data_IF_150067105626
#
_entry.id   IF_150067105626
#
_cell.length_a   1.000
_cell.length_b   1.000
_cell.length_c   1.000
_cell.angle_alpha   90.00
_cell.angle_beta   90.00
_cell.angle_gamma   90.00
#
_symmetry.space_group_name_H-M   'P 1'
#
loop_
_entity.id
_entity.type
_entity.pdbx_description
1 polymer ?
#
# COMPACT_ATOMS: atom_id res chain seq x y z
N UNK A 1 -8.41 -40.66 13.28
CA UNK A 1 -7.58 -41.32 12.74
C UNK A 1 -8.44 -41.60 11.42
N UNK A 2 -8.19 -40.86 9.95
CA UNK A 2 -8.28 -41.23 9.23
C UNK A 2 -7.87 -42.63 7.87
N UNK A 3 -7.85 -43.74 7.82
CA UNK A 3 -7.61 -44.37 7.33
C UNK A 3 -6.82 -44.02 5.84
N UNK A 4 -7.36 -42.83 4.99
CA UNK A 4 -6.53 -42.26 4.03
C UNK A 4 -5.49 -42.35 4.22
N UNK A 5 -5.21 -41.11 5.25
CA UNK A 5 -3.91 -40.19 5.41
C UNK A 5 -3.11 -41.34 5.90
N UNK A 6 -3.28 -42.75 7.15
CA UNK A 6 -2.66 -43.72 7.09
C UNK A 6 -1.96 -44.36 5.96
N UNK A 7 -2.56 -44.55 5.38
CA UNK A 7 -2.25 -45.31 4.12
C UNK A 7 -1.12 -44.44 3.01
N UNK A 8 -1.46 -43.28 2.90
CA UNK A 8 -0.55 -42.01 2.55
C UNK A 8 0.33 -42.00 3.14
N UNK A 9 0.69 -42.01 3.94
CA UNK A 9 1.59 -41.60 5.07
C UNK A 9 2.45 -43.14 5.57
N UNK A 10 1.87 -44.28 4.70
CA UNK A 10 2.49 -45.70 5.04
C UNK A 10 2.78 -46.34 6.44
N UNK A 11 1.77 -45.48 7.06
CA UNK A 11 1.30 -46.21 8.25
C UNK A 11 2.80 -45.21 9.61
N UNK A 12 3.45 -44.32 8.90
CA UNK A 12 4.30 -43.59 9.51
C UNK A 12 3.61 -42.71 10.50
N UNK A 13 4.61 -42.20 11.77
CA UNK A 13 3.65 -40.96 12.57
C UNK A 13 4.93 -39.94 12.56
N UNK A 14 5.01 -39.18 11.44
CA UNK A 14 5.85 -37.55 11.65
C UNK A 14 5.41 -37.06 13.22
N UNK A 15 6.64 -36.64 13.67
CA UNK A 15 6.55 -35.57 14.70
C UNK A 15 6.17 -34.33 13.90
N UNK A 16 5.24 -33.79 14.81
CA UNK A 16 4.88 -32.23 15.16
C UNK A 16 6.08 -31.14 14.49
N UNK A 17 7.64 -31.63 15.14
CA UNK A 17 8.60 -31.07 14.56
C UNK A 17 9.14 -31.24 12.91
N UNK A 18 8.55 -32.23 12.50
CA UNK A 18 8.96 -32.49 11.42
C UNK A 18 8.20 -32.09 10.42
N UNK A 19 6.68 -31.60 10.47
CA UNK A 19 5.89 -30.94 9.88
C UNK A 19 6.76 -30.16 9.83
N UNK A 20 6.86 -28.92 10.60
CA UNK A 20 7.25 -27.65 10.95
C UNK A 20 8.25 -27.32 10.38
N UNK A 21 9.25 -28.17 10.33
CA UNK A 21 10.50 -28.15 9.33
C UNK A 21 10.09 -28.31 8.11
N UNK A 22 9.48 -28.84 7.59
CA UNK A 22 8.69 -29.94 6.04
C UNK A 22 8.08 -28.35 5.45
N UNK A 23 7.41 -27.71 6.63
CA UNK A 23 6.24 -26.45 5.84
C UNK A 23 7.48 -25.09 5.79
N UNK A 24 8.66 -24.95 6.97
CA UNK A 24 9.30 -23.82 6.78
C UNK A 24 10.52 -24.04 5.89
N UNK A 25 11.06 -25.28 5.94
CA UNK A 25 12.56 -25.41 5.29
C UNK A 25 11.81 -25.74 3.83
N UNK A 26 10.98 -26.58 3.40
CA UNK A 26 10.78 -27.18 1.86
C UNK A 26 9.58 -26.55 1.04
N UNK A 27 8.08 -26.94 1.94
CA UNK A 27 7.17 -25.82 1.53
C UNK A 27 6.68 -24.49 1.24
N UNK A 28 7.51 -23.59 2.11
CA UNK A 28 7.47 -22.48 1.55
C UNK A 28 7.95 -21.65 0.61
N UNK A 29 9.34 -22.94 0.43
CA UNK A 29 10.07 -22.04 -1.56
C UNK A 29 8.98 -23.50 -2.97
N UNK A 30 8.23 -23.51 -2.35
CA UNK A 30 7.85 -24.86 -3.53
C UNK A 30 6.33 -25.14 -3.54
N UNK A 31 5.55 -24.17 -2.10
CA UNK A 31 4.05 -24.00 -2.79
C UNK A 31 3.21 -23.18 -3.38
N UNK A 32 3.86 -22.61 -4.17
CA UNK A 32 3.48 -21.52 -4.90
C UNK A 32 3.56 -22.31 -6.75
N UNK A 33 4.55 -23.00 -6.44
CA UNK A 33 5.34 -23.42 -7.93
C UNK A 33 4.17 -25.43 -7.93
N UNK A 34 3.76 -25.35 -6.88
CA UNK A 34 2.80 -26.78 -6.23
C UNK A 34 1.28 -25.99 -6.84
N UNK A 35 1.00 -25.05 -6.54
CA UNK A 35 -0.55 -24.61 -6.87
C UNK A 35 -0.18 -24.40 -8.49
N UNK A 36 0.27 -23.61 -8.83
CA UNK A 36 0.33 -22.84 -10.36
C UNK A 36 0.43 -24.53 -11.23
N UNK A 37 1.27 -25.21 -10.85
CA UNK A 37 1.31 -26.76 -11.47
C UNK A 37 -0.11 -27.60 -11.61
N UNK A 38 -0.69 -27.49 -10.24
CA UNK A 38 -2.02 -27.97 -10.14
C UNK A 38 -3.29 -27.44 -11.13
N UNK A 39 -2.63 -26.24 -11.05
CA UNK A 39 -4.12 -25.43 -11.99
C UNK A 39 -3.20 -26.28 -13.19
N UNK A 40 -2.05 -26.30 -14.34
CA UNK A 40 -2.15 -26.62 -14.89
C UNK A 40 -2.93 -27.70 -15.79
N UNK A 41 -2.75 -28.64 -14.69
CA UNK A 41 -3.28 -29.49 -14.69
C UNK A 41 -4.77 -29.88 -14.85
N UNK A 42 -5.11 -28.78 -14.49
CA UNK A 42 -7.08 -28.82 -14.16
C UNK A 42 -7.36 -27.91 -15.55
N UNK A 43 -6.12 -27.19 -15.40
CA UNK A 43 -6.84 -26.72 -17.70
C UNK A 43 -6.46 -27.94 -18.43
N UNK A 44 -5.91 -28.81 -18.62
CA UNK A 44 -5.68 -29.55 -19.09
C UNK A 44 -7.23 -30.69 -19.17
N UNK A 45 -7.58 -31.03 -17.96
CA UNK A 45 -8.43 -31.75 -17.83
C UNK A 45 -9.92 -31.75 -18.12
N UNK A 46 -9.94 -29.95 -17.23
CA UNK A 46 -11.22 -29.60 -17.18
C UNK A 46 -11.57 -28.50 -18.23
N UNK A 47 -12.64 -28.09 -18.74
CA UNK A 47 -13.41 -27.29 -19.72
C UNK A 47 -12.76 -25.74 -18.92
N UNK A 48 -12.16 -25.32 -18.60
CA UNK A 48 -12.18 -23.96 -17.79
C UNK A 48 -11.76 -22.94 -18.71
N UNK A 49 -12.63 -22.07 -18.72
CA UNK A 49 -12.17 -20.66 -19.58
C UNK A 49 -11.12 -19.30 -19.28
N UNK A 50 -10.05 -20.09 -19.84
CA UNK A 50 -8.58 -18.51 -18.94
C UNK A 50 -9.12 -17.13 -19.39
N UNK A 51 -9.83 -17.17 -20.81
CA UNK A 51 -10.06 -16.13 -21.04
C UNK A 51 -10.56 -15.01 -20.36
N UNK A 52 -10.91 -15.21 -19.00
CA UNK A 52 -11.98 -14.67 -18.07
C UNK A 52 -11.32 -14.76 -16.70
N UNK A 53 -11.29 -13.86 -16.43
CA UNK A 53 -10.43 -13.98 -14.75
C UNK A 53 -11.23 -13.15 -13.68
N UNK A 54 -11.78 -13.31 -13.25
CA UNK A 54 -13.05 -12.79 -12.38
C UNK A 54 -11.91 -12.16 -11.40
N UNK A 55 -11.49 -11.08 -10.75
CA UNK A 55 -11.22 -10.56 -9.53
C UNK A 55 -11.54 -9.74 -8.29
N UNK A 56 -11.10 -10.08 -7.55
CA UNK A 56 -11.43 -9.49 -6.16
C UNK A 56 -10.46 -9.39 -5.18
N UNK A 57 -10.62 -8.54 -4.21
CA UNK A 57 -9.92 -8.40 -2.84
C UNK A 57 -10.33 -8.31 -1.80
N UNK A 58 -9.49 -9.18 -0.38
CA UNK A 58 -10.26 -8.89 0.41
C UNK A 58 -9.11 -9.10 2.33
N UNK A 59 -9.21 -8.14 2.70
CA UNK A 59 -8.09 -7.52 4.08
C UNK A 59 -8.07 -8.60 5.16
N UNK A 60 -6.87 -9.73 5.41
CA UNK A 60 -7.04 -10.13 6.41
C UNK A 60 -6.52 -9.46 7.25
N UNK A 61 -6.77 -9.58 8.34
CA UNK A 61 -6.38 -9.26 9.58
C UNK A 61 -4.92 -9.97 10.28
N UNK A 62 -3.41 -9.43 10.47
CA UNK A 62 -2.36 -10.35 10.46
C UNK A 62 -2.31 -10.86 11.83
N UNK A 63 -1.30 -11.28 12.06
CA UNK A 63 -0.91 -11.79 14.08
C UNK A 63 0.38 -11.04 14.20
N UNK A 64 -0.53 -10.07 14.24
CA UNK A 64 0.42 -8.82 14.87
C UNK A 64 -0.22 -8.17 16.18
N UNK A 65 0.31 -7.08 17.21
CA UNK A 65 -0.13 -6.15 18.06
C UNK A 65 -1.00 -5.49 17.37
N UNK A 66 -2.36 -4.89 17.67
CA UNK A 66 -3.17 -4.12 16.94
C UNK A 66 -2.78 -2.71 17.52
N UNK A 67 -2.08 -2.27 18.03
CA UNK A 67 -1.99 -1.01 18.74
C UNK A 67 -0.53 -0.06 18.92
N UNK A 68 0.36 -0.90 18.39
CA UNK A 68 1.47 -1.00 17.88
C UNK A 68 2.03 -0.68 16.59
N UNK A 69 2.41 0.74 16.05
CA UNK A 69 2.35 0.54 14.97
C UNK A 69 3.89 2.29 15.00
N UNK A 70 4.41 1.61 13.55
CA UNK A 70 5.71 2.66 13.00
C UNK A 70 4.58 3.97 12.17
N UNK A 71 4.57 4.75 12.26
CA UNK A 71 3.65 5.87 11.39
C UNK A 71 5.19 6.89 10.72
N UNK A 72 5.34 6.56 9.10
CA UNK A 72 6.54 7.91 8.73
C UNK A 72 6.14 8.93 9.00
N UNK A 73 4.68 9.30 9.09
CA UNK A 73 4.78 11.42 9.66
C UNK A 73 5.47 11.42 11.09
N UNK A 74 5.56 10.55 11.97
CA UNK A 74 5.76 10.61 12.93
C UNK A 74 7.34 10.71 12.80
N UNK A 75 7.75 9.19 12.35
CA UNK A 75 8.81 9.08 12.26
C UNK A 75 10.01 10.02 11.61
N UNK A 76 9.27 10.84 10.61
CA UNK A 76 10.40 11.90 10.30
C UNK A 76 10.05 12.95 11.18
N UNK A 77 9.53 13.63 11.98
CA UNK A 77 9.21 14.53 13.20
C UNK A 77 9.93 14.31 13.82
N UNK A 78 9.91 12.75 14.60
CA UNK A 78 10.91 12.43 16.00
C UNK A 78 12.23 12.50 15.12
N UNK A 79 12.88 12.08 14.20
CA UNK A 79 14.26 12.08 13.40
C UNK A 79 14.65 13.10 13.70
N UNK A 80 14.06 14.77 13.00
CA UNK A 80 14.44 15.79 12.94
C UNK A 80 14.73 16.26 14.66
N UNK A 81 13.84 16.03 15.77
CA UNK A 81 14.18 16.56 16.60
C UNK A 81 15.24 15.70 17.36
N UNK A 82 15.56 14.72 17.04
CA UNK A 82 16.73 14.10 17.46
C UNK A 82 17.86 14.77 17.17
N UNK A 83 17.78 14.86 15.66
CA UNK A 83 18.86 15.98 15.03
C UNK A 83 19.16 16.66 15.63
N UNK A 84 18.22 17.88 15.56
CA UNK A 84 18.41 18.85 16.90
C UNK A 84 19.20 18.62 18.16
N UNK A 85 18.76 17.39 18.82
CA UNK A 85 19.63 16.91 20.23
C UNK A 85 21.05 17.11 19.86
N UNK A 86 21.33 15.78 18.74
CA UNK A 86 22.34 15.59 18.42
C UNK A 86 23.24 16.78 17.82
N UNK A 87 23.09 17.80 17.04
CA UNK A 87 23.63 19.21 16.76
C UNK A 87 24.07 20.06 18.19
N UNK A 88 23.00 20.17 19.19
CA UNK A 88 22.77 20.90 20.75
C UNK A 88 24.13 20.17 21.08
N UNK A 89 24.10 19.02 21.19
CA UNK A 89 25.17 18.01 22.17
C UNK A 89 26.63 18.35 21.40
N UNK A 90 26.56 18.46 19.91
CA UNK A 90 27.81 18.82 19.61
C UNK A 90 28.15 20.11 19.50
N UNK A 91 27.46 21.07 19.22
CA UNK A 91 27.75 22.57 20.09
C UNK A 91 28.37 22.41 21.58
N UNK A 92 28.05 21.47 22.48
CA UNK A 92 28.49 21.72 24.00
C UNK A 92 29.89 20.99 24.14
N UNK A 93 30.17 19.85 22.82
CA UNK A 93 31.36 19.33 22.92
C UNK A 93 32.60 20.30 22.41
N UNK A 94 32.28 21.34 21.08
CA UNK A 94 32.83 22.01 20.49
C UNK A 94 33.13 23.12 21.71
N UNK A 95 32.45 23.20 22.63
CA UNK A 95 32.63 24.31 23.70
C UNK A 95 33.65 24.39 24.95
N UNK A 96 33.58 22.70 25.27
CA UNK A 96 34.58 21.45 26.11
C UNK A 96 35.89 21.87 25.47
N UNK A 97 36.19 21.33 24.32
CA UNK A 97 37.20 21.13 23.62
C UNK A 97 37.85 23.32 23.63
N UNK A 98 37.30 23.93 23.08
CA UNK A 98 37.79 25.12 23.16
C UNK A 98 38.11 25.40 24.90
N UNK A 99 37.66 25.36 25.62
CA UNK A 99 37.96 25.43 27.10
C UNK A 99 39.20 25.10 27.81
N UNK A 100 39.30 23.43 26.77
CA UNK A 100 40.50 22.80 26.60
C UNK A 100 41.85 23.14 26.24
N UNK A 101 41.48 24.11 25.59
CA UNK A 101 42.53 24.61 24.26
C UNK A 101 42.96 23.49 23.41
N UNK A 102 41.65 23.18 23.07
CA UNK A 102 42.01 21.93 22.17
C UNK A 102 41.34 22.57 20.79
N UNK A 103 42.25 21.95 19.76
CA UNK A 103 42.20 22.82 17.95
C UNK A 103 40.99 21.84 17.73
N UNK A 104 40.38 21.24 18.22
CA UNK A 104 39.20 20.57 17.19
C UNK A 104 37.61 21.14 17.35
N UNK A 105 37.09 21.16 16.18
CA UNK A 105 35.65 22.07 16.16
C UNK A 105 34.53 21.29 15.01
N UNK A 106 33.86 20.40 15.61
CA UNK A 106 32.59 19.57 14.69
C UNK A 106 31.84 20.73 14.01
N UNK A 107 31.41 20.34 12.67
CA UNK A 107 30.73 21.56 12.28
C UNK A 107 28.90 20.79 12.47
N UNK A 108 28.22 21.81 12.74
CA UNK A 108 26.99 22.05 12.95
C UNK A 108 26.52 21.42 10.80
N UNK A 109 25.55 19.83 11.23
CA UNK A 109 25.34 19.97 9.84
C UNK A 109 23.54 19.99 9.62
N UNK A 110 23.32 20.40 8.65
CA UNK A 110 21.92 20.58 8.20
C UNK A 110 20.63 19.53 8.17
N UNK A 111 21.49 18.25 7.56
CA UNK A 111 20.98 17.12 7.59
C UNK A 111 21.33 15.78 8.73
N UNK A 112 20.53 15.35 8.84
CA UNK A 112 20.97 13.88 9.66
C UNK A 112 21.77 12.91 9.18
N UNK A 113 23.02 12.80 9.63
CA UNK A 113 24.23 12.04 9.66
C UNK A 113 24.73 11.02 10.27
N UNK A 114 24.39 9.70 10.11
CA UNK A 114 25.01 8.98 11.69
C UNK A 114 26.39 8.16 11.76
N UNK A 115 26.74 8.27 10.20
CA UNK A 115 28.42 7.96 10.34
C UNK A 115 29.15 9.59 11.03
N UNK A 116 28.87 10.60 10.58
CA UNK A 116 29.42 11.74 11.13
C UNK A 116 29.11 11.93 12.49
N UNK A 117 28.57 11.05 13.31
CA UNK A 117 28.35 11.30 14.88
C UNK A 117 29.29 10.39 15.28
N UNK A 118 29.34 9.08 14.64
CA UNK A 118 30.43 7.78 14.83
C UNK A 118 31.69 8.27 14.80
N UNK A 119 31.83 9.13 14.11
CA UNK A 119 33.43 9.50 13.86
C UNK A 119 33.82 10.93 14.86
N UNK A 120 32.80 11.50 15.58
CA UNK A 120 32.64 12.47 16.12
C UNK A 120 32.80 11.89 17.85
N UNK A 121 32.10 10.12 17.78
CA UNK A 121 32.00 9.60 19.41
C UNK A 121 33.88 9.04 19.33
N UNK A 122 34.18 8.63 18.04
CA UNK A 122 35.17 8.10 17.94
C UNK A 122 36.54 8.98 18.54
N UNK A 123 36.36 9.90 17.81
CA UNK A 123 37.40 11.06 18.07
C UNK A 123 37.16 11.67 19.56
N UNK A 124 36.50 11.45 19.85
CA UNK A 124 36.35 11.66 22.05
C UNK A 124 36.85 10.26 22.45
N UNK A 125 36.34 8.96 22.01
CA UNK A 125 37.43 8.24 22.63
C UNK A 125 39.13 8.20 22.48
N UNK A 126 39.65 8.38 21.79
CA UNK A 126 40.59 9.14 21.29
C UNK A 126 41.43 10.14 22.36
N UNK A 127 41.20 11.12 22.19
CA UNK A 127 40.89 12.18 23.08
C UNK A 127 40.92 11.77 24.44
N UNK A 128 39.73 10.80 25.14
CA UNK A 128 40.14 10.23 26.22
C UNK A 128 41.20 9.64 26.69
N UNK A 129 41.52 8.57 25.91
CA UNK A 129 42.47 7.49 25.75
C UNK A 129 44.23 8.15 26.19
N UNK A 130 44.04 9.68 25.21
CA UNK A 130 45.21 10.31 25.42
C UNK A 130 45.55 10.99 26.33
N UNK A 131 44.45 11.29 27.08
CA UNK A 131 44.24 12.31 28.27
C UNK A 131 44.41 11.36 29.63
N UNK A 132 44.96 9.72 29.36
CA UNK A 132 44.67 8.86 30.75
C UNK A 132 42.87 8.69 31.47
N UNK A 133 42.10 9.19 30.55
CA UNK A 133 40.58 9.71 30.95
C UNK A 133 39.78 8.05 30.83
N UNK A 134 39.44 7.70 32.04
CA UNK A 134 39.14 6.38 32.11
C UNK A 134 37.82 5.86 31.87
N UNK A 135 36.96 5.25 31.05
CA UNK A 135 35.33 4.83 31.35
C UNK A 135 35.47 4.32 32.78
N UNK A 136 33.75 5.09 32.84
CA UNK A 136 33.48 4.91 34.66
C UNK A 136 32.18 4.29 34.10
N UNK A 137 32.28 3.24 34.82
CA UNK A 137 30.31 2.93 34.80
C UNK A 137 29.82 2.17 35.96
N UNK A 138 28.35 2.23 36.30
CA UNK A 138 27.85 1.60 37.27
C UNK A 138 27.17 3.22 38.15
N UNK A 139 26.56 2.70 39.52
CA UNK A 139 25.88 3.67 40.07
C UNK A 139 27.13 4.39 41.21
N UNK A 140 26.79 5.11 41.73
CA UNK A 140 28.00 5.68 42.39
C UNK A 140 29.28 6.50 41.80
N UNK A 141 29.59 6.00 40.51
CA UNK A 141 30.75 6.51 39.94
C UNK A 141 30.42 7.63 39.26
N UNK A 142 31.36 9.17 39.23
CA UNK A 142 31.56 10.17 38.77
C UNK A 142 31.94 10.15 37.50
N UNK A 143 31.18 10.41 36.28
CA UNK A 143 31.76 10.42 34.87
C UNK A 143 32.20 12.16 34.52
N UNK A 144 33.29 11.61 34.18
CA UNK A 144 34.01 13.27 33.49
C UNK A 144 32.67 13.74 32.87
N UNK A 145 33.27 15.01 32.60
CA UNK A 145 32.27 16.07 31.48
C UNK A 145 32.25 15.17 29.84
N UNK A 146 33.40 15.22 29.85
CA UNK A 146 34.06 14.34 28.42
C UNK A 146 33.36 13.47 27.99
N UNK A 147 33.16 12.36 28.77
CA UNK A 147 32.14 11.16 29.34
C UNK A 147 30.87 11.18 29.20
N UNK A 148 29.80 12.56 30.08
CA UNK A 148 28.98 12.59 29.83
C UNK A 148 28.85 13.38 28.51
N UNK A 149 29.03 13.76 27.62
CA UNK A 149 28.89 14.13 26.41
C UNK A 149 28.52 13.15 25.49
N UNK A 150 30.05 12.25 25.43
CA UNK A 150 29.82 10.80 24.65
C UNK A 150 28.80 10.13 24.72
N UNK A 151 28.25 9.46 26.09
CA UNK A 151 27.21 8.75 26.22
C UNK A 151 26.16 9.81 25.90
N UNK A 152 26.02 10.56 25.82
CA UNK A 152 24.80 11.43 25.41
C UNK A 152 24.30 11.27 23.83
N UNK A 153 25.40 11.64 23.48
CA UNK A 153 26.03 11.79 21.69
C UNK A 153 26.13 10.37 21.44
N UNK A 154 26.28 9.16 21.88
CA UNK A 154 26.04 7.60 21.54
C UNK A 154 24.75 7.30 21.81
N UNK A 155 24.01 7.85 22.44
CA UNK A 155 22.66 7.55 22.69
C UNK A 155 21.69 7.99 21.31
N UNK A 156 21.82 9.28 22.00
CA UNK A 156 21.27 10.28 20.52
C UNK A 156 21.79 9.43 19.08
N UNK A 157 22.89 9.16 18.85
CA UNK A 157 22.74 8.09 17.61
C UNK A 157 22.10 7.08 17.53
N UNK A 158 22.24 6.15 18.47
CA UNK A 158 21.50 5.11 18.50
C UNK A 158 20.11 5.22 18.56
N UNK A 159 19.74 6.13 19.01
CA UNK A 159 18.30 6.82 18.47
C UNK A 159 17.87 7.04 16.95
N UNK A 160 19.10 7.63 16.52
CA UNK A 160 18.87 7.91 15.16
C UNK A 160 18.80 6.95 13.89
N UNK A 161 19.92 5.66 15.02
CA UNK A 161 19.95 4.53 13.87
C UNK A 161 18.65 3.70 14.06
N UNK A 162 17.76 4.31 15.43
CA UNK A 162 16.51 3.57 15.00
C UNK A 162 15.72 3.59 14.38
N UNK A 163 15.50 5.26 13.92
CA UNK A 163 14.62 5.65 12.74
C UNK A 163 15.35 5.22 11.69
N UNK A 164 16.40 5.32 11.62
CA UNK A 164 17.08 4.66 9.78
C UNK A 164 16.30 3.35 9.97
N UNK A 165 16.68 2.23 10.89
CA UNK A 165 15.69 0.93 10.71
C UNK A 165 14.38 1.05 10.61
N UNK A 166 13.26 2.33 11.46
CA UNK A 166 11.72 2.61 10.90
C UNK A 166 11.72 2.82 9.37
N UNK A 167 12.34 3.40 9.26
CA UNK A 167 12.36 3.84 7.51
C UNK A 167 12.67 2.36 6.71
N UNK A 168 13.78 1.61 6.89
CA UNK A 168 14.27 0.62 6.12
C UNK A 168 12.45 -0.06 6.05
N UNK A 169 12.03 -0.29 7.51
CA UNK A 169 10.75 -1.56 7.55
C UNK A 169 9.10 -0.81 7.14
N UNK A 170 9.55 0.80 6.99
CA UNK A 170 8.41 1.01 6.82
C UNK A 170 8.28 0.99 4.78
N UNK A 171 9.14 0.91 4.49
CA UNK A 171 10.14 1.07 2.59
C UNK A 171 8.90 2.04 2.31
N UNK A 172 7.97 2.20 1.11
CA UNK A 172 7.08 3.32 0.81
C UNK A 172 5.79 3.56 1.70
N UNK A 173 5.36 2.61 2.51
CA UNK A 173 4.31 2.49 3.04
C UNK A 173 4.45 3.37 3.85
N UNK A 174 3.08 4.44 4.29
CA UNK A 174 2.82 5.58 5.57
C UNK A 174 3.00 5.05 7.06
N UNK A 175 3.00 3.48 6.69
CA UNK A 175 2.41 2.88 8.01
C UNK A 175 2.89 1.50 8.46
N UNK A 176 3.49 0.62 9.37
CA UNK A 176 3.80 -0.61 9.35
C UNK A 176 3.32 -1.11 10.76
N UNK A 177 2.94 -2.28 10.98
CA UNK A 177 3.27 -3.06 12.59
C UNK A 177 4.62 -3.10 13.07
N UNK A 178 4.63 -2.87 14.54
CA UNK A 178 5.98 -3.37 15.05
C UNK A 178 6.11 -4.78 15.30
N UNK A 179 5.38 -5.18 15.05
CA UNK A 179 5.28 -7.11 15.29
C UNK A 179 5.23 -7.69 14.32
N UNK A 180 4.88 -7.29 12.85
CA UNK A 180 5.03 -7.83 11.79
C UNK A 180 5.03 -6.27 10.78
N UNK A 181 6.55 -6.12 10.38
CA UNK A 181 6.60 -5.15 9.46
C UNK A 181 6.45 -4.63 8.22
N UNK A 182 5.98 -6.23 8.08
CA UNK A 182 5.25 -6.15 6.30
C UNK A 182 3.85 -6.30 6.19
N UNK A 183 3.24 -6.05 7.43
CA UNK A 183 1.64 -5.72 7.75
C UNK A 183 1.89 -4.10 7.86
N UNK A 184 0.70 -3.84 6.91
CA UNK A 184 0.49 -2.32 7.20
C UNK A 184 -1.33 -2.04 8.12
N UNK A 185 -1.08 -0.71 8.70
CA UNK A 185 -2.42 -0.51 9.31
C UNK A 185 -4.12 0.04 7.98
N UNK A 186 -4.41 -0.98 8.06
CA UNK A 186 -5.87 -1.21 7.09
C UNK A 186 -7.22 -0.72 7.66
N UNK A 187 -8.20 -0.46 7.10
CA UNK A 187 -9.25 -0.12 7.10
C UNK A 187 -9.65 -1.87 6.78
N UNK A 188 -10.59 -2.65 7.78
CA UNK A 188 -10.97 -3.28 7.51
C UNK A 188 -12.69 -3.53 7.21
N UNK A 189 -13.53 -4.55 7.07
CA UNK A 189 -14.53 -4.09 6.39
C UNK A 189 -14.88 -4.30 7.69
N UNK A 190 -16.80 -2.88 7.38
CA UNK A 190 -17.14 -2.63 8.50
C UNK A 190 -17.79 -3.42 9.74
N UNK A 191 -17.61 -3.46 10.57
CA UNK A 191 -18.31 -4.03 11.46
C UNK A 191 -19.89 -4.05 12.58
N UNK A 192 -20.81 -4.29 11.01
CA UNK A 192 -22.16 -4.22 11.17
C UNK A 192 -22.78 -4.42 12.86
N UNK A 193 -22.05 -5.47 13.65
CA UNK A 193 -22.58 -5.41 15.05
C UNK A 193 -22.23 -4.24 15.80
N UNK A 194 -20.93 -3.96 16.00
CA UNK A 194 -20.70 -2.85 16.84
C UNK A 194 -20.73 -1.45 15.96
N UNK A 195 -20.93 -1.31 14.64
CA UNK A 195 -21.08 0.04 14.00
C UNK A 195 -19.98 0.72 14.29
N UNK A 196 -18.75 0.13 14.22
CA UNK A 196 -17.47 0.81 13.85
C UNK A 196 -16.62 0.56 12.57
N UNK A 197 -15.64 1.63 12.57
CA UNK A 197 -14.67 1.04 11.69
C UNK A 197 -13.65 1.08 12.06
N UNK A 198 -13.31 -0.62 11.57
CA UNK A 198 -12.26 -1.43 12.51
C UNK A 198 -10.91 -1.17 11.21
N UNK A 199 -9.58 -0.80 12.14
CA UNK A 199 -8.43 -0.50 11.79
C UNK A 199 -7.87 -1.56 12.37
N UNK A 200 -6.80 -2.33 11.59
CA UNK A 200 -5.98 -3.58 12.10
C UNK A 200 -4.50 -3.53 11.18
N UNK A 201 -3.43 -4.12 11.44
CA UNK A 201 -2.40 -4.41 10.95
C UNK A 201 -2.87 -5.37 10.12
N UNK A 202 -2.58 -5.67 9.25
CA UNK A 202 -3.38 -6.72 8.10
C UNK A 202 -2.75 -6.52 6.44
N UNK A 203 -3.18 -7.53 5.67
CA UNK A 203 -2.35 -7.69 4.29
C UNK A 203 -3.88 -7.67 3.33
N UNK A 204 -3.19 -7.24 2.25
CA UNK A 204 -4.48 -7.12 0.63
C UNK A 204 -4.19 -8.17 0.11
N UNK A 205 -5.14 -9.21 -0.05
CA UNK A 205 -5.20 -10.48 -0.58
C UNK A 205 -5.75 -10.33 -1.73
N UNK A 206 -5.45 -10.68 -3.00
CA UNK A 206 -5.86 -10.62 -3.84
C UNK A 206 -6.32 -11.91 -4.96
N UNK A 207 -7.62 -12.10 -5.29
CA UNK A 207 -7.82 -13.41 -6.31
C UNK A 207 -8.16 -13.71 -7.65
N UNK A 208 -7.56 -14.62 -8.32
CA UNK A 208 -8.73 -14.56 -9.37
C UNK A 208 -8.94 -16.04 -9.75
N UNK A 209 -10.27 -16.09 -10.22
CA UNK A 209 -11.13 -16.87 -10.13
C UNK A 209 -11.74 -17.41 -11.57
N UNK A 210 -11.25 -18.34 -12.51
CA UNK A 210 -12.17 -18.44 -13.41
C UNK A 210 -13.05 -19.85 -13.33
N UNK A 211 -13.84 -19.70 -13.61
CA UNK A 211 -15.02 -21.41 -13.93
C UNK A 211 -15.10 -21.52 -12.45
N UNK A 212 -14.92 -20.86 -11.05
CA UNK A 212 -14.82 -21.53 -9.77
C UNK A 212 -13.51 -22.13 -9.23
N UNK A 213 -12.05 -22.32 -10.20
CA UNK A 213 -11.15 -22.17 -9.78
C UNK A 213 -10.50 -21.16 -9.75
N UNK A 214 -9.51 -21.28 -8.12
CA UNK A 214 -8.68 -19.80 -7.83
C UNK A 214 -7.72 -20.17 -8.93
N UNK A 215 -7.10 -19.18 -9.71
CA UNK A 215 -5.96 -19.42 -10.95
C UNK A 215 -4.96 -18.83 -10.60
N UNK A 216 -5.10 -17.85 -9.21
CA UNK A 216 -3.76 -16.72 -9.30
C UNK A 216 -4.28 -16.17 -7.91
N UNK A 217 -3.30 -16.11 -6.94
CA UNK A 217 -3.50 -15.64 -5.97
C UNK A 217 -1.70 -14.34 -5.64
N UNK A 218 -2.37 -13.27 -5.04
CA UNK A 218 -1.33 -12.33 -4.81
C UNK A 218 -1.50 -11.55 -3.42
N UNK A 219 -0.53 -11.31 -2.42
CA UNK A 219 -0.61 -11.06 -0.83
C UNK A 219 0.15 -9.38 -1.48
N UNK A 220 -0.10 -8.43 -0.81
CA UNK A 220 0.16 -7.43 -0.76
C UNK A 220 -0.37 -6.55 0.67
N UNK A 221 1.20 -6.11 0.90
CA UNK A 221 1.05 -4.89 1.99
C UNK A 221 0.33 -3.65 1.83
N UNK A 222 0.21 -3.04 0.65
CA UNK A 222 -1.03 -2.53 0.20
C UNK A 222 -2.29 -2.44 0.55
N UNK A 223 -2.50 -1.04 0.97
CA UNK A 223 -4.22 -1.31 1.31
C UNK A 223 -4.89 -0.63 0.52
N UNK A 224 -4.75 -0.43 -0.56
CA UNK A 224 -5.53 -0.16 -1.62
C UNK A 224 -5.52 -1.28 -3.17
N UNK A 225 -6.85 -1.47 -3.10
CA UNK A 225 -6.59 -2.50 -4.68
C UNK A 225 -6.34 -1.92 -6.08
N UNK A 226 -6.04 -0.23 -6.24
CA UNK A 226 -5.78 -0.10 -7.42
C UNK A 226 -4.01 -0.45 -7.71
N UNK A 227 -3.24 -0.21 -6.78
CA UNK A 227 -2.25 -0.51 -6.83
C UNK A 227 -1.43 -2.13 -6.60
N UNK A 228 -2.87 -2.86 -6.52
CA UNK A 228 -2.07 -4.48 -6.77
C UNK A 228 -2.82 -5.39 -7.94
N UNK A 229 -3.18 -4.30 -8.82
CA UNK A 229 -4.00 -5.01 -10.20
C UNK A 229 -2.81 -5.55 -11.25
N UNK A 230 -2.07 -4.59 -11.17
CA UNK A 230 -0.26 -4.76 -12.23
C UNK A 230 0.37 -5.70 -11.45
N UNK A 231 0.70 -5.87 -10.43
CA UNK A 231 1.21 -6.83 -9.75
C UNK A 231 0.28 -8.02 -9.84
N UNK A 232 -0.70 -8.24 -9.66
CA UNK A 232 -1.37 -9.59 -10.00
C UNK A 232 -1.66 -9.90 -11.12
N UNK A 233 -1.81 -8.93 -12.22
CA UNK A 233 -1.41 -9.51 -13.59
C UNK A 233 -0.47 -9.87 -13.82
N UNK A 234 1.20 -9.26 -13.59
CA UNK A 234 2.61 -9.23 -14.14
C UNK A 234 2.63 -10.62 -13.20
N UNK A 235 2.01 -11.28 -12.19
CA UNK A 235 2.26 -12.67 -11.46
C UNK A 235 1.73 -13.38 -12.57
N UNK A 236 0.24 -13.33 -12.75
CA UNK A 236 -0.34 -14.00 -13.72
C UNK A 236 0.17 -14.93 -14.79
N UNK A 237 0.66 -13.37 -15.46
CA UNK A 237 1.39 -13.56 -16.68
C UNK A 237 3.06 -14.17 -17.05
N UNK A 238 3.49 -14.05 -15.61
CA UNK A 238 4.99 -15.08 -15.59
C UNK A 238 4.30 -16.33 -15.31
N UNK A 239 3.48 -16.74 -14.62
CA UNK A 239 3.37 -17.93 -14.16
C UNK A 239 2.50 -18.79 -15.77
N UNK A 240 1.30 -18.29 -16.24
CA UNK A 240 0.75 -18.87 -17.59
C UNK A 240 1.62 -18.99 -18.23
N UNK A 241 2.47 -17.70 -18.91
CA UNK A 241 2.92 -17.09 -20.44
C UNK A 241 1.67 -16.06 -21.06
N UNK A 242 0.70 -16.12 -20.68
CA UNK A 242 -0.15 -15.17 -21.16
C UNK A 242 -1.37 -14.51 -19.84
N UNK A 243 -2.09 -13.35 -20.49
CA UNK A 243 -2.83 -12.76 -20.42
C UNK A 243 -4.40 -12.99 -20.40
N UNK A 244 -5.29 -13.26 -19.48
CA UNK A 244 -6.74 -13.34 -19.79
C UNK A 244 -7.17 -12.46 -20.68
N UNK A 245 -8.42 -12.37 -21.69
CA UNK A 245 -8.65 -11.51 -22.43
C UNK A 245 -9.59 -10.60 -21.81
N UNK A 246 -10.59 -10.97 -20.42
CA UNK A 246 -11.19 -10.31 -19.71
C UNK A 246 -11.21 -10.51 -18.32
N UNK A 247 -11.19 -9.16 -17.71
CA UNK A 247 -11.19 -9.09 -15.91
C UNK A 247 -11.90 -8.33 -15.45
N UNK A 248 -13.08 -8.72 -15.39
CA UNK A 248 -14.28 -8.08 -14.23
C UNK A 248 -13.65 -7.59 -13.04
N UNK A 249 -13.62 -6.70 -12.92
CA UNK A 249 -12.93 -6.15 -11.06
C UNK A 249 -13.73 -5.13 -10.78
N UNK A 250 -14.25 -4.81 -9.14
CA UNK A 250 -14.88 -4.09 -8.73
C UNK A 250 -14.49 -2.42 -9.49
N UNK A 251 -15.29 -1.59 -8.82
CA UNK A 251 -14.69 -0.49 -8.76
C UNK A 251 -13.28 0.17 -7.94
N UNK A 252 -13.07 -0.68 -6.73
CA UNK A 252 -11.46 -0.30 -6.16
C UNK A 252 -10.31 -0.54 -7.41
N UNK A 253 -10.27 -1.06 -8.25
CA UNK A 253 -9.32 -1.32 -9.19
C UNK A 253 -9.25 -0.60 -10.41
N UNK A 254 -10.31 0.42 -10.91
CA UNK A 254 -10.22 1.06 -11.50
C UNK A 254 -9.19 2.95 -11.71
N UNK A 255 -8.50 2.42 -12.04
CA UNK A 255 -7.44 3.54 -12.07
C UNK A 255 -7.27 3.95 -13.31
N UNK A 256 -6.30 5.19 -13.90
CA UNK A 256 -5.56 5.18 -15.00
C UNK A 256 -4.98 4.49 -15.56
N UNK A 257 -3.76 4.11 -14.43
CA UNK A 257 -2.59 3.47 -15.00
C UNK A 257 -3.04 1.74 -15.03
N UNK A 258 -4.01 0.96 -14.61
CA UNK A 258 -4.80 -0.32 -14.50
C UNK A 258 -5.66 -0.19 -16.20
N UNK A 259 -5.97 0.87 -16.64
CA UNK A 259 -6.88 0.88 -17.85
C UNK A 259 -5.73 1.19 -18.93
N UNK A 260 -4.63 1.55 -19.01
CA UNK A 260 -3.41 1.74 -19.62
C UNK A 260 -2.72 0.69 -20.17
N UNK A 261 -2.24 -0.11 -18.79
CA UNK A 261 -2.08 -1.15 -18.60
C UNK A 261 -3.26 -2.35 -19.45
N UNK A 262 -4.25 -2.33 -19.03
CA UNK A 262 -4.99 -3.17 -20.24
C UNK A 262 -5.21 -2.95 -21.33
N UNK A 263 -4.80 -1.80 -22.03
CA UNK A 263 -5.19 -0.95 -23.80
C UNK A 263 -3.96 -1.83 -23.54
N UNK A 264 -2.82 -1.64 -23.37
CA UNK A 264 -1.37 -2.00 -23.86
C UNK A 264 -1.56 -3.29 -23.55
N UNK A 265 -1.90 -4.51 -22.77
CA UNK A 265 -1.75 -6.08 -23.13
C UNK A 265 -2.77 -6.69 -23.89
N UNK A 266 -4.15 -5.74 -24.24
CA UNK A 266 -4.87 -6.41 -25.35
C UNK A 266 -6.44 -6.94 -24.15
N UNK A 267 -6.42 -6.32 -23.02
CA UNK A 267 -7.69 -6.98 -21.59
C UNK A 267 -8.85 -5.97 -22.24
N UNK A 268 -9.56 -6.45 -22.35
CA UNK A 268 -10.86 -5.36 -22.30
C UNK A 268 -11.52 -5.04 -20.77
N UNK A 269 -11.96 -3.97 -21.27
CA UNK A 269 -12.76 -2.94 -19.91
C UNK A 269 -13.56 -3.58 -19.20
N UNK A 270 -13.53 -4.20 -18.08
CA UNK A 270 -14.80 -4.80 -17.44
C UNK A 270 -14.72 -4.81 -15.76
N UNK A 271 -13.98 -3.49 -15.84
CA UNK A 271 -13.10 -3.09 -14.63
C UNK A 271 -14.07 -1.78 -14.31
N UNK A 272 -14.80 -1.33 -12.81
CA UNK A 272 -15.50 -0.50 -12.79
C UNK A 272 -14.81 0.99 -12.49
N UNK A 273 -14.93 2.02 -12.40
CA UNK A 273 -14.12 3.14 -11.61
C UNK A 273 -14.73 3.65 -10.47
N UNK A 274 -14.40 4.40 -9.38
CA UNK A 274 -14.76 5.16 -8.46
C UNK A 274 -15.66 6.21 -8.69
N UNK A 275 -16.74 5.80 -8.24
CA UNK A 275 -17.84 7.09 -9.16
C UNK A 275 -18.90 6.57 -9.78
N UNK A 276 -18.72 5.23 -10.50
CA UNK A 276 -19.50 4.78 -11.39
C UNK A 276 -21.03 4.52 -11.21
N UNK A 277 -21.50 4.39 -9.97
CA UNK A 277 -22.83 4.86 -9.71
C UNK A 277 -23.44 5.98 -9.69
N UNK A 278 -22.18 6.62 -8.62
CA UNK A 278 -22.47 8.17 -8.75
C UNK A 278 -22.90 9.25 -9.94
N UNK A 279 -22.59 8.83 -10.97
CA UNK A 279 -22.41 9.45 -12.85
C UNK A 279 -23.75 8.63 -13.06
N UNK A 280 -24.09 6.82 -12.35
CA UNK A 280 -25.55 7.05 -13.49
C UNK A 280 -26.14 7.57 -13.25
N UNK A 281 -26.67 8.32 -11.77
CA UNK A 281 -27.52 8.52 -11.08
C UNK A 281 -28.23 9.90 -11.88
N UNK A 282 -29.51 10.01 -12.17
CA UNK A 282 -30.13 11.18 -12.33
C UNK A 282 -29.79 12.06 -11.92
N UNK A 283 -29.44 13.40 -12.69
CA UNK A 283 -29.02 14.81 -11.93
C UNK A 283 -30.38 14.91 -11.24
N UNK A 284 -30.28 15.55 -10.27
CA UNK A 284 -31.49 16.61 -9.33
C UNK A 284 -30.06 17.07 -8.24
N UNK A 285 -31.04 17.80 -7.15
CA UNK A 285 -30.81 19.10 -6.27
C UNK A 285 -29.55 18.97 -5.67
N UNK A 286 -29.55 17.11 -5.53
CA UNK A 286 -28.07 16.94 -4.26
C UNK A 286 -26.92 16.81 -5.08
N UNK A 287 -27.10 16.14 -6.25
CA UNK A 287 -25.65 15.99 -7.12
C UNK A 287 -25.48 16.49 -8.28
N UNK A 288 -26.76 18.10 -8.77
CA UNK A 288 -26.26 18.73 -9.62
C UNK A 288 -24.97 19.74 -10.16
N UNK A 289 -24.34 20.03 -8.57
CA UNK A 289 -22.84 20.90 -9.07
C UNK A 289 -21.86 19.62 -8.76
N UNK A 290 -21.92 18.37 -9.04
CA UNK A 290 -20.86 17.62 -9.16
C UNK A 290 -20.41 17.35 -10.68
N UNK A 291 -18.86 17.73 -10.22
CA UNK A 291 -18.22 17.39 -12.03
C UNK A 291 -18.93 16.46 -12.89
N UNK A 292 -19.09 15.44 -12.57
CA UNK A 292 -19.67 14.47 -13.51
C UNK A 292 -21.11 14.84 -13.84
N UNK A 293 -21.90 15.62 -13.35
CA UNK A 293 -23.78 15.81 -13.92
C UNK A 293 -23.11 17.49 -14.86
N UNK A 294 -22.18 17.34 -14.58
CA UNK A 294 -22.14 18.77 -16.01
C UNK A 294 -22.51 18.84 -17.21
N UNK A 295 -22.78 19.53 -17.90
CA UNK A 295 -23.52 19.31 -19.25
C UNK A 295 -21.85 19.54 -19.77
N UNK A 296 -21.43 18.80 -21.09
CA UNK A 296 -20.64 18.77 -21.74
C UNK A 296 -20.33 19.48 -22.84
N UNK A 297 -19.42 19.89 -23.54
CA UNK A 297 -19.17 20.60 -24.71
C UNK A 297 -19.10 19.03 -25.69
N UNK A 298 -18.93 19.27 -27.43
CA UNK A 298 -18.54 18.92 -28.28
C UNK A 298 -17.19 18.64 -28.02
N UNK A 299 -16.56 19.08 -27.49
CA UNK A 299 -14.84 19.45 -27.22
C UNK A 299 -14.85 19.14 -26.34
N UNK A 300 -15.24 18.04 -25.35
CA UNK A 300 -15.40 17.49 -24.03
C UNK A 300 -14.86 18.05 -22.95
N UNK A 301 -15.32 20.39 -23.10
CA UNK A 301 -15.06 20.68 -22.21
C UNK A 301 -16.22 20.45 -21.45
N UNK A 302 -16.70 21.71 -20.02
CA UNK A 302 -18.01 21.69 -19.09
C UNK A 302 -18.77 22.73 -19.22
N UNK A 303 -19.55 22.57 -19.23
CA UNK A 303 -20.90 23.65 -18.88
C UNK A 303 -21.72 23.87 -17.68
N UNK A 304 -20.88 24.79 -16.68
CA UNK A 304 -21.73 24.79 -15.52
C UNK A 304 -23.26 24.89 -14.91
N UNK A 305 -23.94 24.43 -13.90
CA UNK A 305 -25.33 24.65 -13.79
C UNK A 305 -25.78 25.84 -14.15
N UNK A 306 -25.42 26.99 -14.37
CA UNK A 306 -25.75 28.44 -14.43
C UNK A 306 -25.04 28.78 -15.99
N UNK A 307 -25.02 28.17 -16.62
CA UNK A 307 -24.79 27.81 -18.50
C UNK A 307 -23.44 28.49 -18.77
N UNK A 308 -22.57 28.77 -17.98
CA UNK A 308 -21.17 29.40 -18.44
C UNK A 308 -20.34 28.23 -18.36
N UNK A 309 -19.13 28.36 -19.61
CA UNK A 309 -18.12 27.27 -19.78
C UNK A 309 -17.06 27.55 -19.04
N UNK A 310 -16.22 25.93 -19.33
CA UNK A 310 -14.93 26.38 -18.22
C UNK A 310 -13.66 26.43 -19.03
N UNK A 311 -12.85 27.50 -18.93
CA UNK A 311 -11.96 27.57 -19.16
C UNK A 311 -10.41 27.06 -18.85
N UNK A 312 -9.28 26.67 -19.94
CA UNK A 312 -8.20 25.75 -19.34
C UNK A 312 -7.40 26.40 -18.78
N UNK A 313 -7.34 26.81 -17.37
CA UNK A 313 -6.44 27.05 -15.94
C UNK A 313 -5.06 27.10 -16.44
N UNK A 314 -4.66 25.12 -16.52
CA UNK A 314 -3.59 24.86 -16.76
C UNK A 314 -3.44 23.04 -17.24
N UNK A 315 -2.07 23.08 -17.73
CA UNK A 315 -2.25 21.81 -18.32
C UNK A 315 -0.80 21.28 -17.63
N UNK A 316 -1.18 19.86 -17.09
CA UNK A 316 0.15 19.29 -16.22
C UNK A 316 0.48 17.88 -16.68
N UNK A 317 1.53 17.50 -16.88
CA UNK A 317 1.73 16.20 -16.57
C UNK A 317 2.22 15.47 -15.24
N UNK A 318 1.44 14.20 -15.21
CA UNK A 318 1.33 13.54 -13.99
C UNK A 318 2.77 12.32 -14.24
N UNK A 319 3.60 12.54 -13.55
CA UNK A 319 4.65 11.23 -13.42
C UNK A 319 4.58 10.42 -12.43
N UNK A 320 3.88 10.47 -11.68
CA UNK A 320 3.76 9.67 -10.08
C UNK A 320 3.26 8.35 -10.20
N UNK A 321 2.59 7.58 -11.11
CA UNK A 321 1.89 6.61 -11.79
C UNK A 321 2.77 5.92 -12.26
N UNK A 322 2.44 4.62 -12.65
CA UNK A 322 3.42 3.80 -13.65
C UNK A 322 3.03 4.49 -14.89
N UNK A 323 2.23 4.89 -15.64
CA UNK A 323 1.75 5.74 -16.91
C UNK A 323 1.96 7.10 -16.15
N UNK A 324 2.76 7.83 -17.87
CA UNK A 324 2.48 9.40 -17.54
C UNK A 324 0.97 9.84 -18.00
N UNK A 325 0.23 10.28 -17.36
CA UNK A 325 -0.66 11.34 -17.53
C UNK A 325 -0.89 12.40 -17.48
N UNK A 326 -1.71 12.98 -18.81
CA UNK A 326 -1.99 14.76 -19.07
C UNK A 326 -3.24 14.71 -18.36
N UNK A 327 -2.96 15.74 -17.82
CA UNK A 327 -4.36 16.49 -17.23
C UNK A 327 -4.36 18.26 -17.45
N UNK A 328 -5.45 17.80 -17.73
CA UNK A 328 -5.82 19.59 -17.90
C UNK A 328 -6.86 20.30 -16.56
N UNK A 329 -6.13 21.21 -16.10
CA UNK A 329 -7.56 21.94 -15.57
C UNK A 329 -8.41 22.71 -15.94
N UNK A 330 -9.70 22.58 -15.64
CA UNK A 330 -10.53 23.51 -16.06
C UNK A 330 -11.01 24.75 -15.04
N UNK A 331 -11.10 25.99 -15.18
CA UNK A 331 -11.83 26.70 -14.25
C UNK A 331 -12.96 27.51 -15.52
N UNK A 332 -13.98 27.72 -14.39
CA UNK A 332 -14.96 29.09 -14.54
C UNK A 332 -15.07 30.07 -13.26
N UNK A 333 -14.77 31.02 -14.25
CA UNK A 333 -14.15 32.31 -13.08
C UNK A 333 -15.72 33.24 -13.12
N UNK A 334 -16.16 32.72 -13.77
CA UNK A 334 -17.78 33.46 -13.55
C UNK A 334 -18.68 33.12 -12.42
N UNK A 335 -18.24 32.78 -11.41
CA UNK A 335 -18.63 33.09 -10.23
C UNK A 335 -19.37 33.91 -9.49
N UNK A 336 -19.27 35.22 -9.45
CA UNK A 336 -19.12 36.15 -8.89
C UNK A 336 -20.37 36.20 -9.08
N UNK A 337 -21.43 36.82 -7.95
CA UNK A 337 -22.83 37.21 -8.48
C UNK A 337 -23.43 35.80 -8.38
N UNK A 338 -22.86 34.76 -8.57
CA UNK A 338 -23.58 33.15 -8.97
C UNK A 338 -24.65 32.83 -7.81
N UNK A 339 -26.01 32.71 -8.82
CA UNK A 339 -26.93 32.50 -7.37
C UNK A 339 -26.91 31.17 -6.74
N UNK A 340 -25.83 30.29 -7.77
CA UNK A 340 -25.89 28.93 -6.57
C UNK A 340 -24.20 28.63 -6.38
N UNK A 341 -23.85 29.70 -5.98
CA UNK A 341 -21.85 30.09 -5.99
C UNK A 341 -21.98 28.95 -4.36
N UNK A 342 -22.57 29.52 -3.58
CA UNK A 342 -22.26 28.79 -1.82
C UNK A 342 -22.95 27.09 -1.86
N UNK A 343 -23.52 26.54 -2.91
CA UNK A 343 -23.58 25.23 -3.12
C UNK A 343 -22.36 24.80 -3.91
N UNK A 344 -22.07 25.56 -5.00
CA UNK A 344 -21.23 25.01 -6.12
C UNK A 344 -19.82 24.98 -5.44
N UNK A 345 -19.06 25.84 -4.92
CA UNK A 345 -17.62 26.38 -4.41
C UNK A 345 -17.39 27.04 -3.35
N UNK A 346 -16.63 26.47 -2.55
CA UNK A 346 -15.73 27.23 -1.82
C UNK A 346 -14.68 27.71 -2.26
N UNK A 347 -14.23 28.04 -3.35
CA UNK A 347 -12.85 28.78 -3.77
C UNK A 347 -13.37 30.00 -3.82
N UNK A 348 -12.43 30.48 -4.11
CA UNK A 348 -12.67 32.18 -4.19
C UNK A 348 -12.56 32.84 -5.57
N UNK A 349 -11.23 31.79 -6.45
CA UNK A 349 -11.36 31.90 -7.63
C UNK A 349 -12.17 31.90 -9.18
N UNK A 350 -13.27 30.73 -8.43
CA UNK A 350 -14.32 30.26 -9.05
C UNK A 350 -14.08 28.14 -8.72
N UNK A 351 -14.93 28.30 -9.64
CA UNK A 351 -15.08 26.75 -9.85
C UNK A 351 -14.01 26.06 -10.71
N UNK A 352 -13.70 25.11 -10.56
CA UNK A 352 -12.13 23.94 -10.92
C UNK A 352 -12.72 23.21 -11.23
N UNK A 353 -12.57 21.90 -12.48
CA UNK A 353 -12.66 20.49 -12.94
C UNK A 353 -11.19 20.20 -13.14
N UNK A 354 -10.88 19.20 -12.95
CA UNK A 354 -9.66 18.43 -12.96
C UNK A 354 -10.08 17.00 -14.13
N UNK A 355 -9.40 17.69 -15.89
CA UNK A 355 -9.94 16.95 -16.85
C UNK A 355 -8.66 16.19 -17.28
N UNK A 356 -9.10 14.69 -17.52
CA UNK A 356 -8.43 13.74 -18.53
C UNK A 356 -9.10 13.44 -19.63
N UNK A 357 -8.54 13.19 -20.93
CA UNK A 357 -9.21 12.84 -22.16
C UNK A 357 -9.70 11.51 -22.53
N UNK A 358 -8.06 11.23 -22.01
CA UNK A 358 -7.71 9.30 -21.48
C UNK A 358 -8.48 8.95 -21.08
N UNK A 359 -8.62 8.98 -19.91
CA UNK A 359 -9.41 8.72 -18.88
C UNK A 359 -10.99 8.61 -18.87
N UNK A 360 -11.32 9.64 -20.26
CA UNK A 360 -12.64 9.98 -20.28
C UNK A 360 -13.19 9.06 -21.10
N UNK A 361 -12.56 8.59 -22.16
CA UNK A 361 -12.56 7.65 -22.69
C UNK A 361 -12.50 6.36 -22.27
N UNK A 362 -11.79 5.81 -21.34
CA UNK A 362 -11.51 4.65 -20.44
C UNK A 362 -13.08 4.67 -20.09
N UNK A 363 -13.05 5.98 -19.48
CA UNK A 363 -14.75 5.50 -18.44
C UNK A 363 -15.84 5.44 -19.77
N UNK A 364 -15.80 5.95 -20.83
CA UNK A 364 -16.64 5.69 -21.57
C UNK A 364 -16.74 4.19 -22.13
N UNK A 365 -15.20 3.19 -22.42
CA UNK A 365 -15.51 1.74 -22.77
C UNK A 365 -16.03 1.52 -21.82
N UNK A 366 -16.05 1.63 -20.31
CA UNK A 366 -16.21 0.68 -19.32
C UNK A 366 -17.53 1.03 -19.34
N UNK A 367 -18.40 1.66 -19.56
CA UNK A 367 -20.13 1.92 -19.15
C UNK A 367 -20.39 1.24 -20.15
N UNK A 368 -19.97 1.35 -21.54
CA UNK A 368 -20.60 0.54 -23.04
C UNK A 368 -20.38 -1.03 -22.44
N UNK A 369 -19.07 -1.54 -22.49
CA UNK A 369 -18.48 -2.63 -21.84
C UNK A 369 -19.84 -3.13 -20.76
N UNK A 370 -19.71 -2.62 -19.44
CA UNK A 370 -20.14 -3.46 -18.42
C UNK A 370 -21.60 -2.95 -18.68
N UNK A 371 -22.43 -2.18 -19.15
CA UNK A 371 -24.12 -1.93 -19.33
C UNK A 371 -24.40 -3.21 -20.99
N UNK A 372 -23.14 -3.67 -21.49
CA UNK A 372 -23.87 -4.99 -22.17
C UNK A 372 -24.32 -5.99 -21.46
N UNK A 373 -24.80 -7.04 -22.75
CA UNK A 373 -25.63 -8.23 -22.08
C UNK A 373 -24.35 -9.01 -21.59
N UNK A 374 -23.55 -8.98 -22.42
CA UNK A 374 -22.23 -9.56 -21.91
C UNK A 374 -21.44 -8.97 -20.47
N UNK A 375 -21.32 -7.83 -20.76
CA UNK A 375 -20.71 -7.28 -19.19
C UNK A 375 -21.72 -7.11 -17.89
N UNK A 376 -22.93 -7.40 -17.59
CA UNK A 376 -23.71 -7.44 -17.20
C UNK A 376 -23.52 -9.08 -16.47
N UNK A 377 -23.44 -10.17 -17.74
CA UNK A 377 -23.31 -11.54 -17.11
C UNK A 377 -22.03 -11.83 -16.20
N UNK A 378 -20.71 -10.85 -17.30
CA UNK A 378 -19.34 -11.36 -16.14
C UNK A 378 -19.25 -10.54 -15.14
N UNK A 379 -19.73 -9.38 -14.50
CA UNK A 379 -20.24 -8.83 -13.06
C UNK A 379 -20.74 -9.77 -12.50
N UNK A 380 -21.58 -10.02 -12.69
CA UNK A 380 -23.08 -11.21 -11.78
C UNK A 380 -22.14 -12.41 -12.21
N UNK A 381 -21.31 -13.08 -13.00
CA UNK A 381 -20.54 -14.39 -12.43
C UNK A 381 -19.23 -13.92 -11.74
N UNK A 382 -18.61 -12.72 -11.91
CA UNK A 382 -17.53 -11.98 -10.65
C UNK A 382 -18.18 -11.97 -9.53
N UNK A 383 -19.22 -11.37 -8.83
CA UNK A 383 -20.04 -11.67 -7.41
C UNK A 383 -20.21 -12.78 -7.34
N UNK A 384 -20.39 -13.75 -8.05
CA UNK A 384 -21.01 -15.18 -7.54
C UNK A 384 -19.04 -15.95 -7.24
N UNK A 385 -18.31 -15.92 -8.51
CA UNK A 385 -16.90 -16.72 -8.13
C UNK A 385 -15.69 -16.17 -6.82
N UNK A 386 -15.67 -14.67 -7.52
CA UNK A 386 -14.96 -14.32 -6.70
C UNK A 386 -14.92 -13.91 -5.35
N UNK A 387 -16.45 -13.26 -5.24
CA UNK A 387 -16.57 -12.55 -3.40
C UNK A 387 -16.96 -14.11 -2.71
N UNK A 388 -18.02 -15.29 -3.89
CA UNK A 388 -18.48 -16.70 -3.09
C UNK A 388 -17.21 -17.44 -1.92
N UNK A 389 -16.20 -17.52 -2.96
CA UNK A 389 -14.42 -17.74 -2.27
C UNK A 389 -14.26 -16.80 -1.10
N UNK A 390 -14.36 -15.83 -1.11
CA UNK A 390 -13.80 -15.03 0.07
C UNK A 390 -14.86 -15.43 1.03
N UNK A 391 -16.39 -15.46 1.49
CA UNK A 391 -17.54 -15.79 2.06
C UNK A 391 -17.23 -17.02 2.33
N UNK A 392 -17.02 -18.09 1.46
CA UNK A 392 -16.40 -19.40 2.43
C UNK A 392 -15.26 -19.37 3.19
N UNK A 393 -14.19 -18.54 2.76
CA UNK A 393 -13.02 -18.97 3.87
C UNK A 393 -13.54 -17.76 5.16
N UNK A 394 -14.05 -16.89 4.93
CA UNK A 394 -14.07 -16.35 6.20
C UNK A 394 -15.24 -16.59 7.05
N UNK A 395 -16.66 -16.96 6.50
CA UNK A 395 -17.74 -17.04 7.08
C UNK A 395 -18.08 -18.35 7.11
N UNK A 396 -18.06 -19.21 6.49
CA UNK A 396 -18.06 -20.74 6.47
C UNK A 396 -16.67 -21.27 7.64
N UNK A 397 -15.56 -21.15 6.73
CA UNK A 397 -14.47 -22.16 7.51
C UNK A 397 -13.94 -20.71 8.88
N UNK A 398 -14.34 -19.50 9.31
CA UNK A 398 -13.89 -18.51 10.51
C UNK A 398 -12.34 -18.12 10.24
N UNK A 399 -12.22 -18.05 8.90
CA UNK A 399 -10.29 -18.37 8.55
C UNK A 399 -10.11 -16.30 8.32
N UNK A 400 -10.33 -15.41 9.18
CA UNK A 400 -10.52 -13.93 9.06
C UNK A 400 -9.54 -13.11 9.49
N UNK A 401 -8.64 -14.05 10.36
CA UNK A 401 -7.13 -13.50 10.84
C UNK A 401 -5.78 -14.69 10.34
N UNK A 402 -5.26 -14.19 9.73
CA UNK A 402 -3.82 -14.80 9.54
C UNK A 402 -2.96 -15.42 10.73
N UNK A 403 -2.06 -16.72 11.04
CA UNK A 403 -1.40 -17.36 11.96
C UNK A 403 0.24 -16.91 12.01
N UNK A 404 0.36 -16.77 10.45
CA UNK A 404 1.95 -16.21 10.35
C UNK A 404 2.40 -15.04 10.47
N UNK A 405 3.52 -14.72 10.12
CA UNK A 405 3.69 -13.19 10.34
C UNK A 405 4.89 -13.26 9.14
N UNK A 406 5.08 -12.05 8.68
CA UNK A 406 6.18 -11.88 7.83
C UNK A 406 5.56 -12.57 5.79
N UNK A 407 5.64 -11.94 4.94
CA UNK A 407 5.47 -12.00 3.85
C UNK A 407 5.38 -13.09 3.31
N UNK A 408 6.25 -13.67 3.32
CA UNK A 408 6.45 -15.08 2.37
C UNK A 408 5.67 -15.89 3.64
N UNK A 409 5.57 -15.64 4.39
CA UNK A 409 5.04 -16.92 5.64
C UNK A 409 3.27 -16.76 5.23
N UNK A 410 3.28 -16.20 5.08
CA UNK A 410 1.62 -15.18 5.04
C UNK A 410 1.39 -15.81 3.46
N UNK A 411 2.11 -15.44 2.79
CA UNK A 411 1.73 -16.30 1.01
C UNK A 411 1.35 -17.70 1.33
N UNK A 412 2.71 -18.39 1.62
CA UNK A 412 2.38 -19.58 2.00
C UNK A 412 1.61 -20.15 2.40
N UNK A 413 0.81 -19.51 3.58
CA UNK A 413 0.01 -19.99 4.63
C UNK A 413 -1.55 -19.33 3.93
N UNK A 414 -1.69 -18.68 2.60
CA UNK A 414 -2.90 -18.23 1.60
C UNK A 414 -2.99 -19.69 0.37
N UNK A 415 -1.59 -19.89 -0.09
CA UNK A 415 -1.71 -21.29 -0.72
C UNK A 415 -2.29 -22.48 -0.04
#
# INVERSE_FOLDING_TARGET
TDIRYMFIAQNQKPSHQAFQRFIHDDLIMSVEDIFYEMNRIMEDELPINTDVLCIDGTKYEANANKNTFIWRKNTVRHRERQWKKCNDTIKRINKFFKEQNINCRYSILREPNIDYLLKVTDKIEIYMKDNGIEFVHGKGCRKSDIQKLYDELAKEAMKLFEYALHFDMLGDRNSCSKTDPDATFMHMKYDYYNHTNVFKPGYNVQVGVSDGFIRNIYVSSDCSDIQTYIPFMEKYKLMYGKLPLKTPADAGYGSYDNYMYCRENGIELFMKYPGYYEESKKTNDKNRFRASHFERTEDGGYICPAGHEFEVDKVTTDTRGVYERRNVKLINRHCDGCPFRSRCTKSRVGRSVNYCKELDEFHKEVRENVTSKEGKKLMYKRDNEAEGTFGDLKKNMGYDRLYRRGHDNVQMEIY
#
